data_IF_576586117104
#
_entry.id   IF_576586117104
#
_cell.length_a   1.000
_cell.length_b   1.000
_cell.length_c   1.000
_cell.angle_alpha   90.00
_cell.angle_beta   90.00
_cell.angle_gamma   90.00
#
_symmetry.space_group_name_H-M   'P 1'
#
loop_
_entity.id
_entity.type
_entity.pdbx_description
1 polymer ?
#
# COMPACT_ATOMS: atom_id res chain seq x y z
N UNK A 1 10.38 -33.58 4.68
CA UNK A 1 10.81 -31.96 5.08
C UNK A 1 12.66 -32.23 6.41
N UNK A 2 12.79 -33.20 6.96
CA UNK A 2 14.08 -33.05 7.27
C UNK A 2 14.94 -33.18 6.80
N UNK A 3 15.19 -33.17 5.73
CA UNK A 3 16.30 -33.67 4.53
C UNK A 3 16.66 -32.29 3.92
N UNK A 4 15.91 -31.17 3.56
CA UNK A 4 16.11 -30.01 3.22
C UNK A 4 16.45 -29.42 4.66
N UNK A 5 16.17 -29.53 5.57
CA UNK A 5 16.84 -28.23 6.96
C UNK A 5 18.56 -29.41 7.11
N UNK A 6 18.20 -30.58 6.91
CA UNK A 6 19.95 -31.02 6.81
C UNK A 6 20.77 -30.72 5.90
N UNK A 7 20.13 -30.54 4.43
CA UNK A 7 20.81 -29.95 3.34
C UNK A 7 21.25 -28.15 3.73
N UNK A 8 20.85 -27.30 4.86
CA UNK A 8 20.73 -25.98 4.74
C UNK A 8 21.59 -25.94 5.88
N UNK A 9 21.80 -26.98 6.88
CA UNK A 9 22.66 -26.76 7.79
C UNK A 9 23.96 -27.28 7.94
N UNK A 10 24.26 -28.31 6.59
CA UNK A 10 25.45 -28.57 6.67
C UNK A 10 26.46 -27.68 5.26
N UNK A 11 25.55 -26.89 4.82
CA UNK A 11 26.13 -25.90 3.72
C UNK A 11 26.93 -25.21 4.67
N UNK A 12 26.87 -24.42 5.57
CA UNK A 12 27.10 -23.57 6.22
C UNK A 12 28.51 -23.59 7.00
N UNK A 13 29.26 -24.87 6.94
CA UNK A 13 30.03 -25.33 7.69
C UNK A 13 31.77 -25.24 6.98
N UNK A 14 31.75 -25.15 5.39
CA UNK A 14 33.13 -25.71 4.92
C UNK A 14 33.49 -24.65 3.81
N UNK A 15 32.87 -23.45 4.25
CA UNK A 15 34.12 -22.30 3.42
C UNK A 15 33.85 -21.06 4.75
N UNK A 16 35.20 -21.06 5.03
CA UNK A 16 36.04 -20.34 5.65
C UNK A 16 37.01 -19.52 4.49
N UNK A 17 37.50 -19.94 3.51
CA UNK A 17 37.82 -19.43 2.69
C UNK A 17 37.55 -18.82 1.02
N UNK A 18 35.86 -19.24 1.08
CA UNK A 18 34.99 -18.71 -0.20
C UNK A 18 34.10 -18.27 0.22
N UNK A 19 34.23 -17.02 1.21
CA UNK A 19 33.45 -16.06 1.95
C UNK A 19 32.77 -14.84 0.57
N UNK A 20 33.56 -14.71 -0.24
CA UNK A 20 33.53 -13.68 -0.89
C UNK A 20 32.53 -14.19 -1.99
N UNK A 21 32.23 -15.89 -2.77
CA UNK A 21 31.45 -15.99 -3.55
C UNK A 21 30.30 -16.30 -3.09
N UNK A 22 30.22 -17.03 -2.09
CA UNK A 22 28.93 -17.69 -1.06
C UNK A 22 28.01 -16.42 -0.68
N UNK A 23 29.06 -15.02 0.03
CA UNK A 23 28.40 -13.97 -0.10
C UNK A 23 27.66 -13.12 -1.16
N UNK A 24 28.11 -13.25 -2.62
CA UNK A 24 27.51 -12.92 -3.37
C UNK A 24 26.55 -13.95 -4.01
N UNK A 25 26.67 -14.98 -3.92
CA UNK A 25 25.56 -15.65 -4.63
C UNK A 25 24.39 -15.55 -3.60
N UNK A 26 24.12 -15.19 -2.03
CA UNK A 26 23.54 -14.89 -1.05
C UNK A 26 23.06 -13.89 -1.47
N UNK A 27 23.80 -12.42 -1.80
CA UNK A 27 23.26 -11.13 -2.19
C UNK A 27 22.20 -11.23 -3.52
N UNK A 28 22.72 -11.71 -4.71
CA UNK A 28 22.09 -11.88 -5.82
C UNK A 28 20.46 -12.46 -5.54
N UNK A 29 20.45 -13.41 -4.77
CA UNK A 29 19.31 -14.48 -4.18
C UNK A 29 18.06 -13.40 -3.45
N UNK A 30 19.09 -12.47 -2.93
CA UNK A 30 18.49 -11.54 -1.65
C UNK A 30 17.75 -10.45 -2.53
N UNK A 31 18.50 -9.64 -3.58
CA UNK A 31 17.88 -9.05 -4.69
C UNK A 31 17.09 -9.62 -5.14
N UNK A 32 17.31 -10.82 -5.64
CA UNK A 32 16.13 -11.41 -6.67
C UNK A 32 14.71 -11.94 -6.10
N UNK A 33 14.90 -11.95 -4.92
CA UNK A 33 14.10 -12.62 -3.88
C UNK A 33 12.99 -11.17 -3.44
N UNK A 34 13.93 -9.87 -3.29
CA UNK A 34 13.07 -8.73 -2.86
C UNK A 34 12.75 -7.83 -4.29
N UNK A 35 12.91 -8.23 -5.58
CA UNK A 35 12.42 -7.79 -6.44
C UNK A 35 11.16 -8.69 -7.00
N UNK A 36 11.34 -9.68 -6.40
CA UNK A 36 10.27 -10.48 -6.92
C UNK A 36 8.94 -10.06 -5.72
N UNK A 37 9.01 -10.21 -4.59
CA UNK A 37 8.28 -9.49 -3.73
C UNK A 37 7.52 -8.27 -4.01
N UNK A 38 9.07 -7.00 -4.60
CA UNK A 38 7.80 -5.89 -5.10
C UNK A 38 7.13 -6.34 -6.71
N UNK A 39 7.14 -7.13 -7.52
CA UNK A 39 6.69 -7.61 -8.35
C UNK A 39 4.40 -7.79 -8.06
N UNK A 40 5.01 -9.28 -7.07
CA UNK A 40 3.78 -9.72 -6.31
C UNK A 40 3.36 -8.33 -5.22
N UNK A 41 3.39 -7.28 -4.73
CA UNK A 41 2.92 -5.97 -4.29
C UNK A 41 2.24 -5.29 -5.32
N UNK A 42 2.93 -4.96 -6.61
CA UNK A 42 2.60 -4.08 -7.49
C UNK A 42 1.52 -5.06 -8.63
N UNK A 43 1.51 -6.19 -8.81
CA UNK A 43 0.06 -7.12 -9.00
C UNK A 43 -0.99 -7.12 -8.36
N UNK A 44 -0.96 -7.28 -6.99
CA UNK A 44 -1.75 -6.80 -5.84
C UNK A 44 -2.42 -5.29 -6.34
N UNK A 45 -1.68 -4.18 -6.67
CA UNK A 45 -2.11 -2.91 -6.34
C UNK A 45 -2.55 -2.54 -7.88
N UNK A 46 -2.48 -3.37 -8.75
CA UNK A 46 -3.36 -3.49 -10.19
C UNK A 46 -4.66 -4.50 -10.09
N UNK A 47 -4.93 -5.38 -9.56
CA UNK A 47 -6.00 -5.68 -9.11
C UNK A 47 -6.83 -4.80 -8.55
N UNK A 48 -6.31 -3.95 -7.61
CA UNK A 48 -7.16 -3.02 -7.06
C UNK A 48 -7.90 -2.05 -7.82
N UNK A 49 -7.19 -1.47 -8.53
CA UNK A 49 -7.28 -0.72 -9.94
C UNK A 49 -8.39 -1.59 -10.91
N UNK A 50 -8.11 -2.78 -11.07
CA UNK A 50 -8.77 -3.45 -11.76
C UNK A 50 -10.39 -3.55 -11.45
N UNK A 51 -10.54 -4.35 -10.01
CA UNK A 51 -11.92 -4.30 -8.86
C UNK A 51 -12.87 -2.99 -9.18
N UNK A 52 -12.11 -1.76 -8.76
CA UNK A 52 -12.41 -0.42 -8.66
C UNK A 52 -13.28 -0.08 -10.01
N UNK A 53 -12.37 -0.37 -11.20
CA UNK A 53 -12.93 -0.29 -12.25
C UNK A 53 -14.01 -1.25 -13.10
N UNK A 54 -14.06 -2.40 -12.45
CA UNK A 54 -14.85 -3.23 -12.91
C UNK A 54 -16.22 -3.25 -11.93
N UNK A 55 -16.51 -2.55 -10.98
CA UNK A 55 -17.43 -2.10 -10.12
C UNK A 55 -18.24 -0.57 -10.61
N UNK A 56 -17.23 0.00 -11.15
CA UNK A 56 -17.55 1.14 -12.25
C UNK A 56 -18.24 0.82 -13.19
N UNK A 57 -17.94 -0.19 -13.84
CA UNK A 57 -19.00 -1.00 -15.47
C UNK A 57 -19.43 -1.74 -15.10
N UNK A 58 -19.59 -2.48 -14.23
CA UNK A 58 -20.82 -2.98 -13.58
C UNK A 58 -22.58 -2.08 -12.83
N UNK A 59 -21.67 -1.09 -12.90
CA UNK A 59 -22.98 0.65 -12.61
C UNK A 59 -22.82 1.01 -11.19
N UNK A 60 -21.86 0.80 -10.92
CA UNK A 60 -21.51 1.46 -9.52
C UNK A 60 -21.14 2.44 -9.71
N UNK A 61 -21.70 4.14 -8.74
CA UNK A 61 -21.41 5.69 -8.89
C UNK A 61 -19.83 5.29 -8.43
N UNK A 62 -19.28 6.01 -9.11
CA UNK A 62 -17.74 6.44 -8.79
C UNK A 62 -17.76 7.46 -7.42
N UNK A 63 -18.60 8.13 -7.30
CA UNK A 63 -18.61 8.79 -5.75
C UNK A 63 -19.11 8.27 -4.33
N UNK A 64 -19.86 6.90 -4.75
CA UNK A 64 -20.19 5.75 -4.08
C UNK A 64 -18.97 5.33 -3.25
N UNK A 65 -18.56 4.68 -4.08
CA UNK A 65 -17.19 4.29 -4.20
C UNK A 65 -16.02 5.00 -3.24
N UNK A 66 -15.73 6.23 -3.90
CA UNK A 66 -15.05 7.39 -3.25
C UNK A 66 -15.54 7.38 -1.45
N UNK A 67 -16.90 7.87 -1.34
CA UNK A 67 -17.43 7.89 0.20
C UNK A 67 -17.07 6.32 0.83
N UNK A 68 -17.10 5.43 -0.07
CA UNK A 68 -16.71 4.23 0.70
C UNK A 68 -15.70 3.94 1.27
N UNK A 69 -14.57 4.39 0.29
CA UNK A 69 -12.90 3.98 0.71
C UNK A 69 -12.69 5.49 1.87
N UNK A 70 -13.65 6.81 1.90
CA UNK A 70 -13.03 7.40 2.90
C UNK A 70 -13.78 7.22 4.15
N UNK A 71 -14.89 6.51 4.38
CA UNK A 71 -15.55 5.73 5.13
C UNK A 71 -14.97 4.29 5.92
N UNK A 72 -13.82 3.99 5.00
CA UNK A 72 -13.33 2.80 5.35
C UNK A 72 -11.73 3.13 6.03
N UNK A 73 -11.05 3.98 5.48
CA UNK A 73 -10.14 4.93 6.06
C UNK A 73 -10.51 5.68 7.27
N UNK A 74 -11.14 6.05 7.55
CA UNK A 74 -11.69 6.61 8.84
C UNK A 74 -12.09 5.85 9.53
N UNK A 75 -12.46 4.70 9.21
CA UNK A 75 -12.45 3.77 10.61
C UNK A 75 -11.59 2.95 10.71
N UNK A 76 -10.66 2.70 10.00
CA UNK A 76 -8.82 2.34 10.38
C UNK A 76 -8.10 3.35 11.18
N UNK A 77 -8.70 4.48 10.70
CA UNK A 77 -7.84 6.02 11.51
C UNK A 77 -8.34 5.76 13.19
N UNK A 78 -9.26 5.61 13.25
CA UNK A 78 -10.30 5.77 14.83
C UNK A 78 -9.95 4.85 15.30
N UNK A 79 -8.67 3.60 14.98
CA UNK A 79 -8.26 2.68 15.87
C UNK A 79 -7.11 2.98 17.38
N UNK A 80 -7.43 2.67 18.33
CA UNK A 80 -6.95 3.73 19.51
C UNK A 80 -5.46 3.78 19.51
N UNK A 81 -4.96 5.07 19.50
CA UNK A 81 -3.66 4.70 19.45
C UNK A 81 -2.55 4.74 21.04
N UNK A 82 -3.53 4.35 21.77
CA UNK A 82 -2.86 3.47 22.98
C UNK A 82 -2.64 2.66 23.08
N UNK A 83 -3.42 1.54 22.21
CA UNK A 83 -2.87 -0.09 20.91
C UNK A 83 -1.94 0.14 20.27
N UNK A 84 -1.28 1.12 19.84
CA UNK A 84 -0.15 1.58 18.83
C UNK A 84 1.27 1.64 19.40
N UNK A 85 1.07 2.50 20.66
CA UNK A 85 2.30 2.85 21.45
C UNK A 85 2.83 1.88 22.20
N UNK A 86 1.92 0.54 22.87
CA UNK A 86 2.53 -0.31 23.28
C UNK A 86 3.27 -1.25 22.11
N UNK A 87 2.91 -0.88 20.88
CA UNK A 87 3.68 -2.15 19.47
C UNK A 87 4.56 -0.92 18.91
N UNK A 88 5.23 0.07 19.39
CA UNK A 88 5.81 1.33 18.99
C UNK A 88 7.69 0.92 18.23
N UNK A 89 8.04 -0.36 19.49
CA UNK A 89 9.11 -1.17 18.58
C UNK A 89 9.21 -2.08 18.03
N UNK A 90 7.72 -2.78 17.29
CA UNK A 90 7.32 -3.74 16.65
C UNK A 90 7.03 -3.05 15.26
N UNK A 91 6.89 -1.78 14.93
CA UNK A 91 6.87 -0.96 13.47
C UNK A 91 7.34 -1.46 12.30
N UNK A 92 8.64 -1.75 12.95
CA UNK A 92 9.33 -2.25 11.68
C UNK A 92 8.66 -3.38 10.94
N UNK A 93 8.12 -4.19 11.64
CA UNK A 93 7.59 -5.36 11.30
C UNK A 93 5.57 -5.77 11.39
N UNK A 94 5.64 -4.15 11.40
CA UNK A 94 3.70 -4.25 11.11
C UNK A 94 3.36 -3.72 8.93
N UNK A 95 3.41 -4.70 9.04
CA UNK A 95 2.65 -4.81 6.95
C UNK A 95 1.46 -3.27 7.34
N UNK A 96 0.71 -3.19 8.64
CA UNK A 96 -0.02 -1.80 8.08
C UNK A 96 0.65 -0.99 9.73
N UNK A 97 1.32 0.43 8.67
CA UNK A 97 1.19 1.18 9.70
C UNK A 97 0.07 2.26 9.83
N UNK A 98 0.04 2.18 10.96
CA UNK A 98 -0.94 2.88 11.74
C UNK A 98 -1.21 4.31 11.25
N UNK A 99 0.54 5.15 11.24
CA UNK A 99 0.40 6.59 10.69
C UNK A 99 0.18 7.11 9.62
N UNK A 100 0.19 5.76 8.38
CA UNK A 100 -0.41 5.73 7.01
C UNK A 100 -1.66 5.95 7.19
N UNK A 101 -2.58 5.57 8.02
CA UNK A 101 -4.25 5.42 8.09
C UNK A 101 -4.56 6.66 8.54
N UNK A 102 -3.77 7.36 9.39
CA UNK A 102 -3.91 8.75 9.72
C UNK A 102 -3.75 9.76 8.71
N UNK A 103 -2.44 9.33 7.64
CA UNK A 103 -2.12 10.43 7.23
C UNK A 103 -2.97 10.27 5.38
N UNK A 104 -3.96 9.24 5.15
CA UNK A 104 -4.87 8.99 4.32
C UNK A 104 -5.85 9.32 4.72
N UNK A 105 -6.17 9.63 6.13
CA UNK A 105 -7.39 10.38 6.47
C UNK A 105 -6.89 11.69 6.19
N UNK A 106 -6.10 12.49 6.52
CA UNK A 106 -5.97 13.32 7.10
C UNK A 106 -6.12 13.96 5.21
N UNK A 107 -5.36 13.47 4.25
CA UNK A 107 -5.80 13.89 2.66
C UNK A 107 -6.56 13.81 2.14
N UNK A 108 -7.70 13.06 2.75
CA UNK A 108 -9.24 12.58 2.46
C UNK A 108 -9.72 13.72 3.11
N UNK A 109 -9.84 14.06 4.55
CA UNK A 109 -10.53 15.15 4.92
C UNK A 109 -10.22 16.62 4.65
N UNK A 110 -8.79 16.93 4.18
CA UNK A 110 -8.35 17.74 3.34
C UNK A 110 -9.54 18.20 1.76
N UNK A 111 -9.81 16.50 1.38
CA UNK A 111 -10.74 16.81 -0.05
C UNK A 111 -12.02 16.92 0.10
N UNK A 112 -12.96 16.72 1.13
CA UNK A 112 -13.92 16.81 1.98
C UNK A 112 -13.98 18.40 2.21
N UNK A 113 -14.31 18.91 1.41
CA UNK A 113 -14.63 20.16 1.76
C UNK A 113 -15.51 20.76 2.67
N UNK A 114 -16.69 20.20 2.72
CA UNK A 114 -17.79 20.14 3.61
C UNK A 114 -18.01 19.77 4.75
N UNK A 115 -16.85 18.62 5.16
CA UNK A 115 -16.83 17.62 5.80
C UNK A 115 -17.89 16.78 6.50
N UNK A 116 -19.03 16.67 5.81
CA UNK A 116 -19.65 15.70 5.70
C UNK A 116 -19.41 14.21 5.46
N UNK A 117 -18.05 14.24 5.41
CA UNK A 117 -17.48 12.75 5.97
C UNK A 117 -17.66 11.36 4.36
N UNK A 118 -18.24 11.97 3.70
CA UNK A 118 -18.56 11.46 2.38
C UNK A 118 -17.83 12.22 0.71
N UNK A 119 -17.33 11.61 -0.11
CA UNK A 119 -16.85 12.43 -1.02
C UNK A 119 -17.95 12.30 -2.32
N UNK A 120 -18.25 13.84 -2.77
CA UNK A 120 -19.45 13.53 -3.88
C UNK A 120 -18.42 13.97 -4.76
N UNK A 121 -19.64 14.36 -6.16
CA UNK A 121 -18.71 14.27 -7.59
C UNK A 121 -18.03 15.61 -7.79
N UNK A 122 -18.64 16.57 -7.37
CA UNK A 122 -17.79 17.91 -7.28
C UNK A 122 -16.19 17.82 -6.43
N UNK A 123 -16.26 16.98 -5.80
CA UNK A 123 -14.76 17.05 -4.57
C UNK A 123 -14.36 16.17 -5.65
N UNK A 124 -14.74 15.30 -6.34
CA UNK A 124 -13.31 14.21 -6.80
C UNK A 124 -12.99 15.12 -7.73
N UNK A 125 -14.08 15.82 -8.66
CA UNK A 125 -13.53 17.13 -9.91
C UNK A 125 -12.20 17.76 -9.52
N UNK A 126 -12.11 18.33 -8.16
CA UNK A 126 -11.26 18.76 -7.53
C UNK A 126 -10.31 18.22 -7.45
N UNK A 127 -9.96 17.13 -7.18
CA UNK A 127 -8.57 16.68 -7.34
C UNK A 127 -8.20 15.90 -8.61
N UNK A 128 -8.98 16.17 -10.13
CA UNK A 128 -8.24 15.76 -11.22
C UNK A 128 -7.43 17.59 -11.13
N UNK A 129 -8.01 18.60 -11.19
CA UNK A 129 -7.25 19.87 -10.94
C UNK A 129 -6.03 19.86 -10.01
N UNK A 130 -6.51 19.63 -8.86
CA UNK A 130 -5.54 19.41 -7.59
C UNK A 130 -4.75 18.50 -7.92
N UNK A 131 -3.49 18.18 -8.26
CA UNK A 131 -2.58 17.13 -8.75
C UNK A 131 -2.24 16.47 -7.35
N UNK A 132 -2.23 15.54 -7.05
CA UNK A 132 -2.09 14.58 -6.23
C UNK A 132 -0.80 14.36 -5.52
N UNK A 133 -0.12 15.73 -5.04
CA UNK A 133 0.96 15.90 -4.23
C UNK A 133 1.78 14.72 -3.24
N UNK A 134 2.08 13.59 -3.58
CA UNK A 134 2.82 12.86 -3.19
C UNK A 134 3.88 12.68 -3.12
N UNK A 135 4.37 12.83 -1.51
CA UNK A 135 6.56 13.06 -1.23
C UNK A 135 6.94 12.19 -2.15
N UNK A 136 7.86 11.91 -2.53
CA UNK A 136 9.05 10.84 -2.68
C UNK A 136 8.47 9.81 -1.62
N UNK A 137 8.93 10.24 -0.72
CA UNK A 137 8.58 8.98 0.67
C UNK A 137 7.27 8.36 0.86
N UNK A 138 5.89 9.18 0.36
CA UNK A 138 4.54 8.28 -0.24
C UNK A 138 4.57 7.64 -1.69
N UNK A 139 5.44 7.90 -2.08
CA UNK A 139 5.70 7.05 -3.78
C UNK A 139 6.76 5.37 -3.05
N UNK A 140 7.21 5.80 -2.12
CA UNK A 140 8.31 4.64 -1.44
C UNK A 140 7.69 3.47 -1.15
N UNK A 141 6.83 4.51 0.22
CA UNK A 141 5.46 3.61 0.73
C UNK A 141 5.15 2.78 0.44
N UNK A 142 4.22 3.71 -0.93
CA UNK A 142 3.08 2.94 -1.56
C UNK A 142 4.00 1.55 -2.66
N UNK A 143 5.20 1.92 -2.80
CA UNK A 143 5.74 0.73 -3.54
C UNK A 143 5.59 -0.37 -2.87
N UNK A 144 5.92 -0.33 -1.40
CA UNK A 144 5.63 -1.38 -0.41
C UNK A 144 4.79 -1.81 0.36
N UNK A 145 3.90 -0.96 -0.68
CA UNK A 145 2.36 -1.40 -0.15
C UNK A 145 1.52 -2.25 -0.82
N UNK A 146 0.74 -3.30 -0.52
CA UNK A 146 -0.11 -4.01 -0.71
C UNK A 146 -1.34 -3.58 -1.69
N UNK A 147 -1.14 -2.25 -1.25
CA UNK A 147 -2.90 -1.56 -1.88
C UNK A 147 -2.07 -0.05 -2.29
N UNK A 148 -2.88 0.35 -3.01
CA UNK A 148 -2.76 1.80 -4.31
C UNK A 148 -2.71 3.04 -2.72
N UNK A 149 -2.54 4.21 -2.96
CA UNK A 149 -2.93 5.24 -2.30
C UNK A 149 -4.25 5.46 -2.94
N UNK A 150 -5.19 5.66 -1.71
CA UNK A 150 -6.19 5.87 -1.49
C UNK A 150 -6.79 6.89 -2.41
N UNK A 151 -6.03 8.25 -2.35
CA UNK A 151 -6.28 9.37 -3.41
C UNK A 151 -6.10 9.38 -4.32
N UNK A 152 -5.20 8.59 -4.52
CA UNK A 152 -4.85 8.01 -6.28
C UNK A 152 -5.59 7.01 -7.04
N UNK A 153 -6.81 6.10 -5.92
CA UNK A 153 -7.72 5.57 -6.75
C UNK A 153 -8.77 6.33 -6.55
N UNK A 154 -9.49 7.54 -5.89
CA UNK A 154 -10.45 8.42 -6.17
C UNK A 154 -10.30 9.42 -6.77
N UNK A 155 -8.84 9.73 -7.29
CA UNK A 155 -8.59 10.56 -8.52
C UNK A 155 -9.13 9.53 -10.12
N UNK A 156 -8.68 8.42 -9.76
CA UNK A 156 -8.92 7.31 -10.97
C UNK A 156 -10.41 7.49 -11.13
N UNK A 157 -11.07 6.81 -10.29
CA UNK A 157 -12.42 7.00 -10.18
C UNK A 157 -13.06 8.02 -10.82
N UNK A 158 -12.23 9.55 -10.40
CA UNK A 158 -13.22 10.72 -10.77
C UNK A 158 -12.82 10.52 -12.49
N UNK A 159 -11.87 10.10 -12.92
CA UNK A 159 -11.28 10.37 -14.74
C UNK A 159 -12.51 9.26 -15.36
N UNK A 160 -12.78 8.36 -15.09
CA UNK A 160 -13.18 7.35 -15.27
C UNK A 160 -14.51 7.97 -15.19
N UNK A 161 -15.44 8.62 -14.34
CA UNK A 161 -17.14 9.45 -14.61
C UNK A 161 -16.60 10.20 -15.47
N UNK A 162 -15.68 11.06 -16.10
CA UNK A 162 -15.86 12.10 -16.72
C UNK A 162 -15.77 11.63 -18.46
N UNK A 163 -15.50 10.29 -18.49
CA UNK A 163 -15.63 9.95 -20.21
C UNK A 163 -17.25 9.02 -20.11
#
# INVERSE_FOLDING_TARGET
>A
LYRIAWQFMFFNRRSRDSGANTALIGMAAFIFYFITNLLVLYASRIREYFADKGSVDLGSRPADLASALYKLVYGSARMPKEALKDVEGMKAFFANDPSRAMKELKDLRDLDLDKNGTIDSSEMLALQNKGVGLSFGDRLMEIMSTHPNMLKRIKRLSEWKAS
#
